data_IF_125855459309
#
_entry.id   IF_125855459309
#
_cell.length_a   1.000
_cell.length_b   1.000
_cell.length_c   1.000
_cell.angle_alpha   90.00
_cell.angle_beta   90.00
_cell.angle_gamma   90.00
#
_symmetry.space_group_name_H-M   'P 1'
#
loop_
_entity.id
_entity.type
_entity.pdbx_description
1 polymer ?
#
# COMPACT_ATOMS: atom_id res chain seq x y z
N UNK A 1 -2.56 -26.40 1.77
CA UNK A 1 -1.31 -25.55 1.31
C UNK A 1 -0.83 -25.72 1.34
N UNK A 2 -1.35 -26.15 1.67
CA UNK A 2 -0.44 -26.14 1.35
C UNK A 2 -0.33 -25.84 -0.04
N UNK A 3 -0.89 -26.33 -0.59
CA UNK A 3 -0.63 -26.28 -0.93
C UNK A 3 -0.85 -24.73 -1.39
N UNK A 4 -1.49 -24.35 -1.62
CA UNK A 4 -1.78 -22.83 -1.12
C UNK A 4 -0.35 -22.23 -0.38
N UNK A 5 -0.53 -22.91 0.53
CA UNK A 5 1.15 -22.63 1.53
C UNK A 5 2.09 -22.34 0.61
N UNK A 6 2.47 -23.45 0.35
CA UNK A 6 4.08 -23.26 -1.00
C UNK A 6 4.07 -21.83 -1.65
N UNK A 7 2.88 -22.46 -2.51
CA UNK A 7 2.27 -20.47 -3.47
C UNK A 7 2.50 -19.63 -3.09
N UNK A 8 1.97 -19.23 -1.43
CA UNK A 8 1.71 -18.11 -1.23
C UNK A 8 3.25 -17.55 -0.55
N UNK A 9 4.28 -18.57 -0.07
CA UNK A 9 5.38 -18.02 0.58
C UNK A 9 5.90 -17.42 -0.67
N UNK A 10 5.92 -18.58 -1.80
CA UNK A 10 6.91 -18.14 -3.00
C UNK A 10 6.50 -17.15 -3.19
N UNK A 11 5.32 -16.21 -3.17
CA UNK A 11 4.70 -15.08 -3.55
C UNK A 11 5.43 -14.36 -2.57
N UNK A 12 5.18 -14.69 -1.22
CA UNK A 12 5.87 -13.50 -0.13
C UNK A 12 7.43 -13.35 -0.35
N UNK A 13 8.08 -14.45 -0.94
CA UNK A 13 9.30 -14.29 -1.16
C UNK A 13 9.87 -13.36 -1.78
N UNK A 14 8.85 -13.46 -3.13
CA UNK A 14 9.44 -12.57 -4.48
C UNK A 14 8.79 -11.25 -4.14
N UNK A 15 7.76 -11.18 -3.59
CA UNK A 15 7.40 -9.58 -3.17
C UNK A 15 8.51 -8.77 -2.18
N UNK A 16 9.52 -9.80 -1.73
CA UNK A 16 10.37 -9.27 -0.53
C UNK A 16 11.71 -8.84 -1.37
N UNK A 17 11.90 -9.76 -1.99
CA UNK A 17 12.96 -9.48 -3.09
C UNK A 17 12.65 -8.33 -4.26
N UNK A 18 11.16 -7.78 -4.24
CA UNK A 18 10.99 -6.97 -5.43
C UNK A 18 10.95 -5.66 -4.68
N UNK A 19 10.46 -5.79 -3.48
CA UNK A 19 10.61 -4.48 -2.47
C UNK A 19 11.93 -4.14 -1.85
N UNK A 20 13.18 -4.73 -2.04
CA UNK A 20 13.94 -4.81 -2.06
C UNK A 20 15.03 -4.25 -2.56
N UNK A 21 14.74 -4.52 -4.10
CA UNK A 21 15.20 -4.23 -5.09
C UNK A 21 14.75 -2.92 -5.09
N UNK A 22 13.44 -2.42 -4.92
CA UNK A 22 12.75 -1.16 -5.20
C UNK A 22 13.73 -0.02 -4.38
N UNK A 23 13.60 -0.37 -3.22
CA UNK A 23 13.88 0.51 -1.98
C UNK A 23 15.84 0.77 -2.60
N UNK A 24 16.31 0.24 -3.51
CA UNK A 24 17.51 0.45 -3.63
C UNK A 24 17.25 1.42 -5.12
N UNK A 25 16.52 0.99 -5.85
CA UNK A 25 16.16 1.67 -7.16
C UNK A 25 15.78 3.14 -6.39
N UNK A 26 14.81 2.99 -5.66
CA UNK A 26 14.41 4.44 -4.67
C UNK A 26 15.60 5.59 -4.45
N UNK A 27 16.42 4.88 -3.85
CA UNK A 27 17.38 5.75 -3.41
C UNK A 27 17.68 6.38 -4.84
N UNK A 28 18.13 5.88 -5.56
CA UNK A 28 19.02 6.02 -6.89
C UNK A 28 17.97 7.24 -7.16
N UNK A 29 16.27 6.73 -7.38
CA UNK A 29 15.25 7.47 -7.66
C UNK A 29 15.09 8.83 -7.01
N UNK A 30 15.76 8.44 -5.29
CA UNK A 30 14.97 9.57 -4.81
C UNK A 30 16.23 11.10 -5.23
N UNK A 31 17.37 10.51 -5.86
CA UNK A 31 18.30 11.36 -6.18
C UNK A 31 17.66 12.35 -6.84
N UNK A 32 17.13 11.52 -7.96
CA UNK A 32 16.88 11.73 -9.15
C UNK A 32 15.71 12.90 -9.00
N UNK A 33 14.83 12.00 -8.19
CA UNK A 33 13.51 12.86 -7.58
C UNK A 33 13.90 14.21 -7.34
N UNK A 34 14.62 13.92 -6.49
CA UNK A 34 15.00 15.35 -5.78
C UNK A 34 15.31 16.33 -6.53
N UNK A 35 16.31 16.02 -7.76
CA UNK A 35 16.49 16.99 -8.72
C UNK A 35 15.54 17.46 -9.16
N UNK A 36 14.55 16.58 -9.70
CA UNK A 36 13.89 16.58 -10.34
C UNK A 36 12.15 17.27 -9.73
N UNK A 37 12.14 17.40 -8.16
CA UNK A 37 10.97 17.97 -8.07
C UNK A 37 9.91 16.91 -8.28
N UNK A 38 9.81 16.28 -8.61
CA UNK A 38 8.76 15.90 -9.32
C UNK A 38 7.64 16.35 -8.65
N UNK A 39 6.74 16.87 -9.87
CA UNK A 39 5.37 17.22 -9.70
C UNK A 39 4.68 15.86 -9.02
N UNK A 40 5.27 15.18 -9.21
CA UNK A 40 4.94 13.65 -9.13
C UNK A 40 3.79 13.43 -8.20
N UNK A 41 3.76 14.21 -6.58
CA UNK A 41 2.89 13.85 -5.51
C UNK A 41 1.68 14.32 -6.02
N UNK A 42 1.67 15.90 -6.21
CA UNK A 42 1.17 16.25 -6.97
C UNK A 42 0.01 15.30 -7.95
N UNK A 43 0.47 15.58 -8.81
CA UNK A 43 0.49 14.64 -10.44
C UNK A 43 -0.48 13.54 -10.36
N UNK A 44 -0.09 12.64 -9.17
CA UNK A 44 -0.67 11.35 -9.28
C UNK A 44 -1.95 11.33 -8.28
N UNK A 45 -1.94 12.90 -7.65
CA UNK A 45 -3.13 12.24 -6.86
C UNK A 45 -4.47 12.97 -7.25
N UNK A 46 -5.19 11.99 -7.43
CA UNK A 46 -6.39 12.56 -8.02
C UNK A 46 -7.68 13.09 -7.40
N UNK A 47 -8.18 12.34 -5.87
CA UNK A 47 -8.69 12.30 -4.98
C UNK A 47 -8.23 12.25 -3.57
N UNK A 48 -8.73 13.02 -2.85
CA UNK A 48 -8.45 12.34 -1.24
C UNK A 48 -9.84 11.96 -0.93
N UNK A 49 -9.25 10.41 -0.70
CA UNK A 49 -10.50 10.32 -0.36
C UNK A 49 -11.00 9.85 1.48
N UNK A 50 -9.93 10.43 2.42
CA UNK A 50 -10.29 10.81 3.80
C UNK A 50 -9.31 11.16 4.21
N UNK A 51 -8.94 12.45 5.24
CA UNK A 51 -8.03 12.16 6.18
C UNK A 51 -8.27 12.00 7.82
N UNK A 52 -7.71 10.92 8.37
CA UNK A 52 -7.85 10.39 9.51
C UNK A 52 -7.57 11.43 10.47
N UNK A 53 -7.94 11.12 11.99
CA UNK A 53 -7.60 11.88 12.67
C UNK A 53 -5.91 11.40 13.42
N UNK A 54 -5.61 10.61 13.23
CA UNK A 54 -3.73 10.61 13.39
C UNK A 54 -3.18 11.58 12.19
N UNK A 55 -3.91 11.93 11.80
CA UNK A 55 -2.88 12.64 10.34
C UNK A 55 -2.75 12.26 8.88
N UNK A 56 -3.02 10.99 8.95
CA UNK A 56 -2.91 10.25 7.70
C UNK A 56 -3.53 10.20 6.47
N UNK A 57 -3.39 10.29 5.40
CA UNK A 57 -4.08 10.67 4.38
C UNK A 57 -4.28 9.84 2.88
N UNK A 58 -5.26 9.39 3.11
CA UNK A 58 -5.79 8.74 2.10
C UNK A 58 -6.43 8.45 0.60
N UNK A 59 -5.17 8.79 -0.69
CA UNK A 59 -5.65 9.87 -1.92
C UNK A 59 -5.48 8.29 -3.05
N UNK A 60 -6.61 8.42 -3.46
CA UNK A 60 -7.07 7.55 -4.77
C UNK A 60 -5.70 8.85 -5.81
N UNK A 61 -5.48 7.59 -6.64
CA UNK A 61 -4.00 8.09 -7.31
C UNK A 61 -4.17 7.64 -8.68
N UNK A 62 -3.67 8.60 -9.72
CA UNK A 62 -3.40 8.00 -11.07
C UNK A 62 -2.54 6.89 -10.65
N UNK A 63 -3.02 5.61 -10.98
CA UNK A 63 -1.72 4.46 -11.04
C UNK A 63 -0.96 4.30 -12.02
N UNK A 64 -1.69 4.86 -12.86
CA UNK A 64 -0.91 4.47 -14.38
C UNK A 64 0.22 5.27 -14.15
N UNK A 65 0.17 6.49 -13.93
CA UNK A 65 1.26 7.51 -13.62
C UNK A 65 1.90 6.99 -12.81
N UNK A 66 1.70 6.88 -11.83
CA UNK A 66 2.63 6.11 -10.77
C UNK A 66 3.54 5.27 -11.28
N UNK A 67 2.91 3.91 -12.00
CA UNK A 67 4.14 3.06 -12.44
C UNK A 67 4.86 3.73 -13.45
N UNK A 68 4.54 4.77 -14.15
CA UNK A 68 5.45 4.90 -15.16
C UNK A 68 6.76 6.25 -14.69
N UNK A 69 6.10 6.77 -13.89
CA UNK A 69 7.36 7.70 -13.48
C UNK A 69 8.03 7.45 -12.51
N UNK A 70 7.60 6.57 -11.33
CA UNK A 70 8.21 6.11 -9.91
C UNK A 70 8.37 4.96 -9.95
N UNK A 71 7.58 3.78 -9.94
CA UNK A 71 7.87 2.19 -10.13
C UNK A 71 7.00 1.65 -10.75
N UNK A 72 7.53 0.76 -11.92
CA UNK A 72 6.65 0.00 -12.31
C UNK A 72 5.58 -1.07 -11.79
N UNK A 73 6.06 -1.61 -10.85
CA UNK A 73 5.79 -2.27 -10.04
C UNK A 73 4.48 -1.85 -8.82
N UNK A 74 3.91 -0.55 -8.87
CA UNK A 74 3.36 0.10 -8.29
C UNK A 74 1.77 -1.07 -8.68
N UNK A 75 1.17 -1.71 -7.87
CA UNK A 75 -0.06 -2.06 -7.94
C UNK A 75 -1.16 -1.62 -6.38
N UNK A 76 -2.28 -1.71 -7.29
CA UNK A 76 -3.41 -1.47 -6.38
C UNK A 76 -3.00 -0.44 -5.24
N UNK A 77 -2.38 -0.40 -4.54
CA UNK A 77 -1.69 0.52 -3.39
C UNK A 77 -0.56 0.41 -3.17
N UNK A 78 -0.17 1.52 -1.83
CA UNK A 78 1.11 1.01 -1.50
C UNK A 78 0.97 2.44 -0.53
N UNK A 79 1.54 2.29 0.95
CA UNK A 79 1.93 3.14 1.62
C UNK A 79 3.27 3.86 1.90
N UNK A 80 3.56 5.44 2.74
CA UNK A 80 4.69 5.66 3.03
C UNK A 80 6.01 5.28 3.61
N UNK A 81 5.56 3.85 4.56
CA UNK A 81 7.22 3.02 4.58
C UNK A 81 7.46 1.92 3.83
N UNK A 82 7.34 1.73 3.05
CA UNK A 82 7.40 0.89 1.76
C UNK A 82 7.66 1.42 0.89
N UNK A 83 7.16 2.37 0.47
CA UNK A 83 7.35 3.28 -1.11
C UNK A 83 7.81 4.65 -0.54
N UNK A 84 9.28 4.81 -1.24
CA UNK A 84 9.29 6.28 -0.59
C UNK A 84 9.28 6.98 -1.68
N UNK A 85 8.45 7.38 -2.77
CA UNK A 85 8.13 7.96 -3.25
C UNK A 85 6.30 8.34 -3.14
N UNK A 86 5.57 7.49 -1.67
CA UNK A 86 4.59 8.40 -1.04
C UNK A 86 5.12 9.20 -0.38
N UNK A 87 4.55 10.27 -0.02
CA UNK A 87 5.09 11.20 0.64
C UNK A 87 4.42 10.69 2.22
N UNK A 88 5.39 11.03 3.17
CA UNK A 88 4.83 10.86 4.37
C UNK A 88 3.41 10.99 4.90
N UNK A 89 3.21 10.33 5.95
CA UNK A 89 1.87 9.73 6.18
C UNK A 89 0.69 9.77 5.28
N UNK A 90 1.07 9.47 3.90
CA UNK A 90 0.03 8.52 2.88
C UNK A 90 -0.18 7.53 2.63
N UNK A 91 -1.14 7.33 2.47
CA UNK A 91 -1.45 5.65 1.43
C UNK A 91 -2.56 5.99 0.59
N UNK A 92 -1.69 5.64 -0.93
CA UNK A 92 -2.16 5.37 -2.38
C UNK A 92 -3.24 4.52 -2.66
N UNK A 93 -4.46 4.70 -3.46
CA UNK A 93 -5.30 3.97 -3.60
C UNK A 93 -5.18 3.73 -5.10
N UNK A 94 -5.15 2.67 -5.89
CA UNK A 94 -4.80 2.68 -7.28
C UNK A 94 -6.45 3.25 -8.05
N UNK A 95 -6.52 4.43 -9.04
CA UNK A 95 -7.34 3.83 -9.59
C UNK A 95 -8.05 3.26 -10.44
N UNK A 96 -7.20 2.32 -10.90
CA UNK A 96 -7.85 1.62 -11.26
C UNK A 96 -8.52 -0.01 -11.16
N UNK A 97 -8.45 0.30 -9.78
CA UNK A 97 -9.14 -1.03 -9.24
C UNK A 97 -10.31 -0.45 -9.19
N UNK A 98 -11.49 -1.76 -9.15
CA UNK A 98 -13.15 -1.67 -9.12
C UNK A 98 -13.15 -0.97 -7.65
N UNK A 99 -14.06 -0.10 -7.59
CA UNK A 99 -14.51 0.62 -6.09
C UNK A 99 -15.27 -0.48 -5.62
N UNK A 100 -15.49 -1.19 -5.47
CA UNK A 100 -15.79 -2.64 -3.73
C UNK A 100 -14.41 -3.38 -4.02
N UNK A 101 -13.21 -2.94 -4.72
CA UNK A 101 -12.54 -3.84 -4.12
C UNK A 101 -11.67 -2.61 -3.61
N UNK A 102 -11.80 -1.36 -3.69
CA UNK A 102 -11.00 -0.59 -2.60
C UNK A 102 -11.07 -0.59 -1.36
N UNK A 103 -12.28 -0.79 -0.97
CA UNK A 103 -12.18 -1.10 0.22
C UNK A 103 -11.50 -2.23 1.41
N UNK A 104 -10.93 -3.67 0.58
CA UNK A 104 -10.34 -4.40 0.89
C UNK A 104 -8.64 -4.56 1.04
N UNK A 105 -8.43 -3.36 -0.31
CA UNK A 105 -7.04 -3.10 -0.61
C UNK A 105 -6.62 -2.00 0.35
N UNK A 106 -7.81 -0.79 0.74
CA UNK A 106 -7.41 -0.63 1.98
C UNK A 106 -7.13 -0.86 3.27
N UNK A 107 -7.87 -2.05 3.50
CA UNK A 107 -7.61 -2.25 4.94
C UNK A 107 -6.41 -2.95 4.92
N UNK A 108 -6.16 -3.80 4.03
CA UNK A 108 -4.57 -4.43 3.66
C UNK A 108 -3.62 -2.70 4.11
N UNK A 109 -3.84 -2.15 3.59
CA UNK A 109 -2.35 -1.05 3.61
C UNK A 109 -2.86 -0.52 4.95
N UNK A 110 -3.42 -0.42 5.32
CA UNK A 110 -3.66 0.53 6.82
C UNK A 110 -3.61 -0.66 7.87
N UNK A 111 -3.92 -1.37 7.31
CA UNK A 111 -3.23 -2.24 8.71
C UNK A 111 -1.86 -2.62 8.48
N UNK A 112 -1.20 -3.15 7.27
CA UNK A 112 0.16 -3.22 7.19
C UNK A 112 0.66 -2.12 8.11
N UNK A 113 0.60 -0.64 7.50
CA UNK A 113 1.14 0.32 8.43
C UNK A 113 0.89 0.59 9.31
N UNK A 114 -0.02 0.19 10.19
CA UNK A 114 -0.24 0.33 11.17
C UNK A 114 1.04 -0.65 12.23
N UNK A 115 0.83 -2.18 11.78
CA UNK A 115 1.65 -2.88 12.91
C UNK A 115 3.28 -2.44 12.02
N UNK A 116 3.57 -1.78 10.84
CA UNK A 116 4.75 -1.71 10.96
C UNK A 116 4.88 -0.19 11.81
N UNK A 117 4.04 0.60 11.96
CA UNK A 117 4.82 1.64 13.42
C UNK A 117 4.48 1.32 14.18
N UNK A 118 4.04 0.49 14.46
CA UNK A 118 4.20 -0.28 15.77
C UNK A 118 5.66 -1.13 15.86
N UNK A 119 6.25 -1.14 15.10
CA UNK A 119 7.82 -1.90 14.88
C UNK A 119 8.01 -3.27 14.23
N UNK A 120 6.95 -4.03 13.68
CA UNK A 120 6.62 -4.85 13.01
C UNK A 120 7.41 -5.26 11.69
N UNK A 121 8.15 -5.83 11.46
CA UNK A 121 8.91 -5.78 10.15
C UNK A 121 7.32 -5.92 8.67
N UNK A 122 8.29 -5.80 7.52
CA UNK A 122 7.32 -5.80 6.88
C UNK A 122 7.08 -6.81 6.74
N UNK A 123 7.48 -8.15 6.27
CA UNK A 123 7.07 -9.45 6.13
C UNK A 123 5.64 -9.65 7.39
N UNK A 124 6.28 -9.80 7.95
CA UNK A 124 5.19 -9.91 9.45
C UNK A 124 4.08 -9.22 9.30
N UNK A 125 3.85 -8.17 8.75
CA UNK A 125 2.94 -7.03 8.85
C UNK A 125 2.56 -7.22 7.95
N UNK A 126 3.01 -7.71 6.43
CA UNK A 126 2.43 -7.98 4.81
C UNK A 126 1.48 -9.69 5.27
N UNK A 127 2.03 -9.88 5.63
CA UNK A 127 1.38 -11.55 6.12
C UNK A 127 0.07 -11.59 6.60
N UNK A 128 0.15 -10.82 8.26
CA UNK A 128 -0.93 -10.77 8.89
C UNK A 128 -2.07 -9.83 7.95
N UNK A 129 -1.70 -8.93 7.05
CA UNK A 129 -2.76 -8.05 6.68
C UNK A 129 -3.16 -8.95 5.35
N UNK A 130 -2.37 -9.53 4.88
CA UNK A 130 -3.05 -10.71 3.48
C UNK A 130 -4.00 -11.67 4.39
N UNK A 131 -4.00 -11.80 5.69
CA UNK A 131 -5.33 -12.47 6.49
C UNK A 131 -6.42 -12.00 6.61
N UNK A 132 -6.00 -10.71 7.42
CA UNK A 132 -7.32 -9.71 7.43
C UNK A 132 -8.02 -9.86 6.25
N UNK A 133 -7.75 -9.15 5.15
CA UNK A 133 -7.95 -9.19 3.92
C UNK A 133 -8.64 -10.29 3.36
N UNK A 134 -8.31 -11.52 3.85
CA UNK A 134 -8.41 -12.88 3.15
C UNK A 134 -10.20 -12.98 3.93
N UNK A 135 -9.87 -13.29 5.50
CA UNK A 135 -11.13 -13.04 6.23
C UNK A 135 -11.96 -11.93 5.72
N UNK A 136 -11.77 -10.85 5.51
CA UNK A 136 -12.82 -9.79 5.37
C UNK A 136 -13.28 -10.28 3.64
N UNK A 137 -12.67 -10.31 2.79
CA UNK A 137 -13.01 -11.40 1.41
C UNK A 137 -14.07 -12.17 1.48
N UNK A 138 -14.34 -13.14 2.55
CA UNK A 138 -15.07 -14.22 2.71
C UNK A 138 -16.12 -13.30 3.55
N UNK A 139 -15.93 -12.61 5.09
CA UNK A 139 -16.99 -11.69 5.68
C UNK A 139 -17.19 -10.33 5.10
N UNK A 140 -17.88 -10.05 4.12
CA UNK A 140 -18.15 -8.75 3.58
C UNK A 140 -18.30 -7.45 4.84
N UNK A 141 -19.50 -8.76 5.34
CA UNK A 141 -20.06 -7.68 6.40
C UNK A 141 -19.31 -7.17 7.38
N UNK A 142 -17.95 -7.54 8.04
CA UNK A 142 -16.78 -7.44 8.60
C UNK A 142 -15.67 -6.41 8.14
N UNK A 143 -16.17 -6.28 7.02
CA UNK A 143 -15.28 -4.86 6.34
C UNK A 143 -15.19 -3.63 7.16
N UNK A 144 -16.20 -2.78 7.46
CA UNK A 144 -16.59 -2.30 8.02
C UNK A 144 -15.63 -1.49 9.32
N UNK A 145 -16.27 -3.00 10.10
CA UNK A 145 -15.76 -2.82 11.56
C UNK A 145 -13.93 -3.37 11.20
N UNK A 146 -13.45 -3.77 10.41
CA UNK A 146 -11.97 -3.86 10.19
C UNK A 146 -11.55 -2.87 10.05
N UNK A 147 -12.28 -2.29 8.76
CA UNK A 147 -11.40 -0.81 8.63
C UNK A 147 -11.83 0.25 9.84
N UNK A 148 -12.53 0.51 10.71
CA UNK A 148 -12.47 1.07 11.86
C UNK A 148 -11.32 0.60 12.65
N UNK A 149 -11.22 -0.40 13.16
CA UNK A 149 -10.36 -1.09 14.01
C UNK A 149 -8.54 -0.42 13.59
N UNK A 150 -8.49 -0.24 12.34
CA UNK A 150 -7.79 0.28 11.74
C UNK A 150 -7.59 2.13 11.24
N UNK A 151 -8.69 3.08 12.61
CA UNK A 151 -8.40 4.51 12.40
C UNK A 151 -9.47 4.99 11.27
N UNK A 152 -10.05 4.37 10.31
CA UNK A 152 -11.17 4.64 9.44
C UNK A 152 -12.13 4.71 9.81
N UNK A 153 -12.42 6.01 9.94
CA UNK A 153 -14.08 7.04 10.58
C UNK A 153 -14.33 7.91 9.92
#
# INVERSE_FOLDING_TARGET
MSQGVPYNKALEEADRVERKERRRAGDVGRLTHHGKQLPGGKEVHQRLWKKLENGLSVWIVNGRLVRSVFDIDFTEGGHDYVYEFVPENEVWIDDAIEEKERGYVLLHELHERNRMASGWSYNKAHAESSRVEYRCRHHADELHEALAAEGWE
#
